data_IF_360811131428
#
_entry.id   IF_360811131428
#
_cell.length_a   1.000
_cell.length_b   1.000
_cell.length_c   1.000
_cell.angle_alpha   90.00
_cell.angle_beta   90.00
_cell.angle_gamma   90.00
#
_symmetry.space_group_name_H-M   'P 1'
#
loop_
_entity.id
_entity.type
_entity.pdbx_description
1 polymer ?
#
# COMPACT_ATOMS: atom_id res chain seq x y z
N UNK A 1 -22.61 27.78 -24.85
CA UNK A 1 -21.05 28.23 -24.22
C UNK A 1 -21.21 27.38 -23.08
N UNK A 2 -20.67 26.42 -22.68
CA UNK A 2 -20.35 24.91 -21.66
C UNK A 2 -19.94 25.91 -20.18
N UNK A 3 -20.63 25.95 -19.32
CA UNK A 3 -20.74 26.31 -17.48
C UNK A 3 -20.13 25.16 -16.82
N UNK A 4 -19.81 23.81 -17.51
CA UNK A 4 -20.00 22.34 -16.66
C UNK A 4 -18.46 22.46 -16.59
N UNK A 5 -17.11 22.94 -17.07
CA UNK A 5 -15.66 22.43 -17.14
C UNK A 5 -14.81 23.25 -15.99
N UNK A 6 -15.53 24.25 -14.51
CA UNK A 6 -14.61 24.42 -13.56
C UNK A 6 -14.32 23.88 -12.59
N UNK A 7 -14.99 22.49 -12.33
CA UNK A 7 -14.69 21.79 -11.21
C UNK A 7 -14.00 20.52 -11.55
N UNK A 8 -12.23 20.53 -11.60
CA UNK A 8 -12.04 19.29 -12.22
C UNK A 8 -12.25 18.21 -11.79
N UNK A 9 -13.21 16.94 -12.26
CA UNK A 9 -13.28 15.89 -11.79
C UNK A 9 -11.45 15.17 -12.27
N UNK A 10 -10.57 15.22 -11.79
CA UNK A 10 -10.19 14.42 -12.12
C UNK A 10 -10.90 12.78 -11.28
N UNK A 11 -10.91 12.07 -12.79
CA UNK A 11 -11.84 11.17 -12.64
C UNK A 11 -10.84 10.02 -11.30
N UNK A 12 -11.37 10.00 -9.86
CA UNK A 12 -10.99 8.88 -9.27
C UNK A 12 -10.93 7.51 -9.65
N UNK A 13 -9.61 7.66 -10.73
CA UNK A 13 -9.42 5.72 -10.92
C UNK A 13 -8.93 5.28 -9.90
N UNK A 14 -9.50 3.93 -9.95
CA UNK A 14 -8.79 3.00 -9.26
C UNK A 14 -7.41 3.01 -8.93
N UNK A 15 -6.67 3.02 -8.31
CA UNK A 15 -4.79 3.25 -8.30
C UNK A 15 -5.07 1.36 -8.31
N UNK A 16 -4.03 0.84 -9.58
CA UNK A 16 -3.41 -0.67 -9.57
C UNK A 16 -2.27 -0.81 -8.69
N UNK A 17 -2.69 -1.39 -7.31
CA UNK A 17 -1.46 -1.83 -6.62
C UNK A 17 -0.86 -3.70 -7.14
N UNK A 18 0.70 -3.49 -7.02
CA UNK A 18 1.61 -4.64 -7.01
C UNK A 18 2.07 -5.30 -6.09
N UNK A 19 1.82 -6.54 -5.90
CA UNK A 19 2.77 -6.88 -4.62
C UNK A 19 4.52 -6.75 -4.76
N UNK A 20 5.45 -6.37 -4.03
CA UNK A 20 6.77 -6.46 -4.44
C UNK A 20 7.42 -7.89 -4.56
N UNK A 21 6.46 -9.00 -3.95
CA UNK A 21 7.68 -10.20 -3.44
C UNK A 21 6.50 -11.55 -4.16
N UNK A 22 5.12 -11.62 -4.18
CA UNK A 22 4.22 -12.58 -5.01
C UNK A 22 3.99 -11.63 -6.23
N UNK A 23 4.11 -10.81 -6.97
CA UNK A 23 3.18 -9.94 -8.00
C UNK A 23 2.03 -10.44 -8.12
N UNK A 24 1.14 -10.38 -7.22
CA UNK A 24 -0.66 -10.11 -7.01
C UNK A 24 -0.44 -8.88 -7.11
N UNK A 25 -1.91 -8.95 -7.54
CA UNK A 25 -2.44 -7.88 -7.96
C UNK A 25 -3.97 -7.53 -7.59
N UNK A 26 -4.11 -5.81 -7.20
CA UNK A 26 -5.34 -5.49 -7.18
C UNK A 26 -5.91 -3.96 -7.26
N UNK A 27 -7.16 -3.47 -7.10
CA UNK A 27 -7.03 -2.12 -7.70
C UNK A 27 -7.96 -1.59 -6.18
N UNK A 28 -7.15 -0.55 -5.76
CA UNK A 28 -7.40 0.12 -4.73
C UNK A 28 -8.78 1.60 -4.79
N UNK A 29 -9.42 1.03 -4.46
CA UNK A 29 -10.53 1.94 -4.80
C UNK A 29 -10.24 3.98 -4.02
N UNK A 30 -10.28 4.86 -4.45
CA UNK A 30 -10.12 6.11 -4.15
C UNK A 30 -9.99 6.56 -2.88
N UNK A 31 -10.73 5.67 -1.57
CA UNK A 31 -11.10 6.09 -0.79
C UNK A 31 -9.56 5.18 0.50
N UNK A 32 -9.43 3.79 0.24
CA UNK A 32 -8.39 3.49 0.47
C UNK A 32 -6.95 4.14 0.53
N UNK A 33 -6.77 4.05 -1.10
CA UNK A 33 -5.82 5.08 -1.37
C UNK A 33 -5.67 6.43 -0.52
N UNK A 34 -7.05 7.33 0.10
CA UNK A 34 -6.77 8.02 1.23
C UNK A 34 -6.29 7.98 1.99
N UNK A 35 -6.66 6.66 2.71
CA UNK A 35 -6.09 6.10 3.70
C UNK A 35 -5.19 5.76 4.22
N UNK A 36 -4.42 5.23 3.26
CA UNK A 36 -3.19 4.77 3.41
C UNK A 36 -1.80 6.46 2.97
N UNK A 37 -2.61 7.32 2.49
CA UNK A 37 -1.78 8.49 2.44
C UNK A 37 -1.57 9.24 3.18
N UNK A 38 -2.96 9.10 4.47
CA UNK A 38 -3.02 9.35 5.78
C UNK A 38 -2.05 8.87 6.34
N UNK A 39 -2.05 7.54 6.77
CA UNK A 39 -1.15 6.77 7.76
C UNK A 39 0.03 6.88 7.39
N UNK A 40 0.36 6.89 6.18
CA UNK A 40 1.41 6.70 5.56
C UNK A 40 2.32 8.28 4.93
N UNK A 41 1.78 8.97 5.88
CA UNK A 41 2.10 10.58 5.51
C UNK A 41 3.33 10.68 5.64
N UNK A 42 3.89 10.27 6.46
CA UNK A 42 5.76 10.20 6.64
C UNK A 42 6.65 9.63 6.13
N UNK A 43 5.83 8.98 5.24
CA UNK A 43 6.99 7.75 4.70
C UNK A 43 7.83 8.45 3.42
N UNK A 44 8.75 8.10 3.63
CA UNK A 44 9.78 8.82 2.66
C UNK A 44 9.60 7.95 1.14
N UNK A 45 8.98 6.97 0.84
CA UNK A 45 9.20 6.04 0.09
C UNK A 45 8.21 6.16 -1.21
N UNK A 46 7.15 5.98 -0.07
CA UNK A 46 5.57 5.85 -1.08
C UNK A 46 4.04 5.71 0.24
N UNK A 47 3.27 7.18 -0.30
CA UNK A 47 2.17 6.89 0.92
C UNK A 47 1.31 6.18 0.19
N UNK A 48 1.58 5.54 -0.70
CA UNK A 48 0.45 4.27 -1.05
C UNK A 48 1.24 2.86 -0.78
N UNK A 49 0.99 2.73 0.41
CA UNK A 49 1.66 0.92 0.30
C UNK A 49 0.70 0.44 1.98
N UNK A 50 0.78 -0.86 1.41
CA UNK A 50 0.29 -1.92 3.07
C UNK A 50 1.01 -3.13 2.70
N UNK A 51 0.97 -3.78 3.58
CA UNK A 51 1.41 -5.05 3.92
C UNK A 51 0.69 -6.26 3.02
N UNK A 52 1.30 -7.27 1.95
CA UNK A 52 0.31 -7.85 1.03
C UNK A 52 -0.42 -9.31 2.20
N UNK A 53 -1.65 -9.38 2.06
CA UNK A 53 -2.33 -10.12 2.72
C UNK A 53 -2.47 -11.31 2.05
N UNK A 54 -1.98 -11.51 0.47
CA UNK A 54 -1.63 -12.67 0.27
C UNK A 54 -0.30 -13.66 0.71
N UNK A 55 0.67 -12.84 0.86
CA UNK A 55 1.95 -13.57 0.86
C UNK A 55 2.76 -13.19 2.58
N UNK A 56 2.17 -12.48 2.84
CA UNK A 56 2.62 -11.12 4.66
C UNK A 56 4.27 -11.14 4.36
N UNK A 57 4.87 -11.51 3.49
CA UNK A 57 6.29 -11.04 3.08
C UNK A 57 6.77 -9.43 2.25
N UNK A 58 5.84 -9.34 1.31
CA UNK A 58 5.80 -8.10 0.11
C UNK A 58 5.08 -7.23 0.80
N UNK A 59 5.00 -6.01 0.49
CA UNK A 59 4.34 -4.57 0.72
C UNK A 59 3.60 -4.68 -0.63
N UNK A 60 2.05 -4.50 -0.81
CA UNK A 60 1.63 -3.76 -2.41
C UNK A 60 1.60 -2.35 -2.32
N UNK A 61 2.35 -2.12 -3.17
CA UNK A 61 2.60 -0.53 -4.22
C UNK A 61 2.10 -0.21 -5.33
N UNK A 62 2.11 1.08 -5.79
CA UNK A 62 1.08 1.35 -6.91
C UNK A 62 2.11 0.76 -8.21
N UNK A 63 1.54 0.32 -9.39
CA UNK A 63 2.13 0.06 -10.55
C UNK A 63 2.56 1.63 -10.94
N UNK A 64 1.85 2.25 -11.10
CA UNK A 64 2.05 4.07 -11.50
C UNK A 64 0.76 4.80 -10.56
N UNK A 65 1.66 5.92 -9.78
CA UNK A 65 0.45 6.57 -8.89
C UNK A 65 0.99 7.93 -9.06
N UNK A 66 0.20 8.88 -9.20
CA UNK A 66 0.80 10.37 -8.57
C UNK A 66 -0.20 11.43 -7.20
N UNK A 67 0.84 11.68 -6.62
CA UNK A 67 0.00 12.22 -5.67
C UNK A 67 -0.53 13.84 -5.91
N UNK A 68 -1.39 14.60 -5.04
CA UNK A 68 -2.04 15.41 -5.00
C UNK A 68 -0.90 16.89 -5.36
N UNK A 69 0.53 16.48 -4.79
CA UNK A 69 1.58 17.39 -5.11
C UNK A 69 2.17 17.01 -6.52
N UNK A 70 1.81 16.56 -7.47
CA UNK A 70 1.96 15.82 -8.54
C UNK A 70 3.28 14.72 -8.70
N UNK A 71 3.61 14.89 -7.78
CA UNK A 71 4.82 13.77 -7.60
C UNK A 71 4.39 12.36 -8.32
N UNK A 72 5.51 11.67 -8.72
CA UNK A 72 5.18 10.64 -9.67
C UNK A 72 5.68 9.26 -8.84
N UNK A 73 4.80 8.15 -8.64
CA UNK A 73 5.46 7.28 -7.99
C UNK A 73 5.22 5.49 -8.67
N UNK A 74 6.39 5.06 -9.08
CA UNK A 74 6.35 3.99 -10.03
C UNK A 74 7.12 2.49 -9.09
N UNK A 75 6.34 1.73 -9.52
CA UNK A 75 6.58 0.53 -8.96
C UNK A 75 7.79 -0.25 -8.84
N UNK A 76 8.39 0.23 -10.33
CA UNK A 76 10.60 -0.01 -10.18
C UNK A 76 11.28 0.44 -9.65
N UNK A 77 10.89 1.97 -9.35
CA UNK A 77 11.61 3.06 -8.62
C UNK A 77 11.64 3.09 -7.50
N UNK A 78 10.11 2.12 -6.92
CA UNK A 78 9.67 1.97 -5.90
C UNK A 78 10.44 0.99 -4.68
N UNK A 79 9.83 -0.05 -5.76
CA UNK A 79 10.14 -1.67 -5.36
C UNK A 79 12.04 -1.93 -4.50
N UNK A 80 12.51 -0.54 -5.25
CA UNK A 80 14.13 -1.53 -4.73
C UNK A 80 14.38 -0.61 -3.45
N UNK A 81 14.12 0.63 -2.87
CA UNK A 81 13.69 1.54 -2.30
C UNK A 81 13.10 1.17 -0.88
N UNK A 82 12.17 0.12 -1.06
CA UNK A 82 11.24 -0.67 -0.09
C UNK A 82 12.19 -1.94 0.60
N UNK A 83 13.00 -2.57 -0.53
CA UNK A 83 13.88 -3.70 0.16
C UNK A 83 14.85 -3.22 0.81
N UNK A 84 15.51 -1.62 0.82
CA UNK A 84 16.26 -1.45 1.68
C UNK A 84 15.97 -0.79 3.36
N UNK A 85 14.92 -1.33 3.19
CA UNK A 85 14.43 -1.16 4.68
C UNK A 85 14.57 -2.68 5.88
N UNK A 86 14.99 -2.07 6.70
CA UNK A 86 15.55 -3.23 7.57
C UNK A 86 15.22 -4.36 7.38
N UNK A 87 16.07 -5.40 7.18
CA UNK A 87 15.66 -7.29 7.69
C UNK A 87 14.92 -7.46 8.78
N UNK A 88 14.59 -6.17 10.18
CA UNK A 88 14.13 -6.74 11.32
C UNK A 88 12.92 -6.29 11.27
N UNK A 89 12.55 -5.47 10.28
CA UNK A 89 11.32 -4.97 10.23
C UNK A 89 10.14 -5.99 9.36
N UNK A 90 11.05 -7.02 8.63
CA UNK A 90 10.14 -8.12 8.05
C UNK A 90 10.39 -9.38 8.69
N UNK A 91 11.12 -9.76 10.02
CA UNK A 91 11.04 -10.34 10.92
C UNK A 91 9.96 -10.05 11.93
N UNK A 92 9.78 -8.71 12.28
CA UNK A 92 8.84 -8.35 13.25
C UNK A 92 7.50 -8.75 12.50
N UNK A 93 7.49 -8.34 11.14
CA UNK A 93 6.10 -8.82 10.62
C UNK A 93 5.91 -10.09 10.50
N UNK A 94 6.66 -11.21 10.36
CA UNK A 94 6.02 -12.41 9.87
C UNK A 94 5.82 -12.64 11.55
N UNK A 95 6.52 -12.51 12.59
CA UNK A 95 7.06 -12.77 13.83
C UNK A 95 5.51 -12.08 15.08
N UNK A 96 5.36 -10.81 15.05
CA UNK A 96 4.82 -9.73 15.56
C UNK A 96 3.41 -9.98 15.28
N UNK A 97 2.51 -10.61 14.15
CA UNK A 97 1.35 -10.50 14.22
C UNK A 97 0.37 -12.45 14.94
N UNK A 98 1.80 -13.08 15.35
CA UNK A 98 1.78 -14.35 16.20
C UNK A 98 0.88 -14.48 17.31
N UNK A 99 0.99 -13.56 17.78
CA UNK A 99 0.69 -13.56 19.75
C UNK A 99 -0.71 -13.18 19.64
N UNK A 100 -1.65 -12.41 18.87
CA UNK A 100 -3.22 -12.88 18.67
C UNK A 100 -3.47 -13.73 18.39
N UNK A 101 -3.62 -14.62 17.57
CA UNK A 101 -3.49 -16.03 17.05
C UNK A 101 -3.48 -17.06 18.02
N UNK A 102 -2.66 -17.28 18.83
CA UNK A 102 -2.49 -18.05 19.67
C UNK A 102 -3.73 -18.08 20.99
N UNK A 103 -3.89 -16.87 21.03
CA UNK A 103 -5.67 -16.91 22.16
C UNK A 103 -6.57 -17.23 21.88
N UNK A 104 -7.04 -17.65 20.35
CA UNK A 104 -8.05 -18.35 20.68
C UNK A 104 -7.89 -19.78 19.82
N UNK A 105 -6.88 -20.32 20.14
CA UNK A 105 -6.75 -21.59 20.14
C UNK A 105 -6.78 -22.69 21.16
N UNK A 106 -6.71 -22.12 22.25
CA UNK A 106 -6.65 -22.37 23.93
C UNK A 106 -7.56 -22.64 24.87
N UNK A 107 -8.98 -22.35 24.13
CA UNK A 107 -10.06 -21.92 24.73
C UNK A 107 -10.81 -23.33 24.58
N UNK A 108 -10.47 -24.28 23.69
CA UNK A 108 -11.01 -25.42 23.50
C UNK A 108 -10.44 -26.88 24.04
N UNK A 109 -10.08 -27.16 25.80
CA UNK A 109 -10.21 -28.11 26.67
C UNK A 109 -10.67 -28.01 28.08
#
# INVERSE_FOLDING_TARGET
MDIFNLLGFRKNQPVLVRCTYCYYEFHLSPREVRLLEKQNATDPVCPVKEECDICHIGFMIPVRYSDKRGKLYLYHEIKPKLKNLDPNTVMERIFGNHEHDIFFFLDHD
#
